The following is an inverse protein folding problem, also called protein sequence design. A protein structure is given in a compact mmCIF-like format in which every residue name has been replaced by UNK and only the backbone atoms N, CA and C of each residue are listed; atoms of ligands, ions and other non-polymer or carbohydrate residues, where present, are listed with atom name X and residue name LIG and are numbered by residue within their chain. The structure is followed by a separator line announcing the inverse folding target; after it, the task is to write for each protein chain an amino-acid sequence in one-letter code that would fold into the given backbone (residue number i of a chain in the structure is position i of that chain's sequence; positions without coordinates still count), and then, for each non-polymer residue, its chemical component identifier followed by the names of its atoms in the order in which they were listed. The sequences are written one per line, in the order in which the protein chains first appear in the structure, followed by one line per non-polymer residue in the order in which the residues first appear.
data_IF_855472876574
#
_entry.id   IF_855472876574
#
_cell.length_a   1.000
_cell.length_b   1.000
_cell.length_c   1.000
_cell.angle_alpha   90.00
_cell.angle_beta   90.00
_cell.angle_gamma   90.00
#
_symmetry.space_group_name_H-M   'P 1'
#
loop_
_entity.id
_entity.type
_entity.pdbx_description
1 polymer ?
#
# COMPACT_ATOMS: atom_id res chain seq x y z
N UNK A 1 -3.21 11.86 -5.04
CA UNK A 1 -2.13 11.52 -4.64
C UNK A 1 -2.00 9.93 -5.75
N UNK A 2 -1.55 9.45 -5.58
CA UNK A 2 -1.08 8.51 -6.19
C UNK A 2 0.26 7.33 -5.27
N UNK A 3 -0.39 6.01 -6.23
CA UNK A 3 0.68 4.99 -5.83
C UNK A 3 1.79 4.67 -7.45
N UNK A 4 3.04 4.92 -7.07
CA UNK A 4 3.96 4.62 -8.40
C UNK A 4 4.10 3.00 -8.20
N UNK A 5 4.14 2.29 -9.21
CA UNK A 5 4.35 1.15 -9.25
C UNK A 5 5.46 0.62 -9.66
N UNK A 6 5.79 1.77 -10.62
CA UNK A 6 7.17 1.76 -11.35
C UNK A 6 8.28 1.84 -10.80
N UNK A 7 8.30 2.01 -9.83
CA UNK A 7 9.67 1.21 -8.30
C UNK A 7 9.80 0.02 -8.34
N UNK A 8 9.14 -0.49 -8.54
CA UNK A 8 9.06 -2.13 -7.84
C UNK A 8 9.53 -2.76 -9.03
N UNK A 9 9.56 -2.24 -10.71
CA UNK A 9 9.71 -2.56 -11.80
C UNK A 9 11.39 -2.09 -11.68
N UNK A 10 11.67 -1.22 -11.63
CA UNK A 10 13.17 -0.26 -11.85
C UNK A 10 13.52 0.66 -10.60
N UNK A 11 14.98 0.71 -10.18
CA UNK A 11 15.16 2.34 -9.84
C UNK A 11 14.91 3.08 -10.53
N UNK A 12 14.71 4.45 -9.97
CA UNK A 12 14.81 5.64 -10.36
C UNK A 12 16.15 6.46 -10.36
N UNK A 13 16.74 7.20 -10.39
CA UNK A 13 17.82 8.43 -10.42
C UNK A 13 16.97 9.51 -9.46
N UNK A 14 17.92 10.10 -8.24
CA UNK A 14 17.62 10.86 -7.26
C UNK A 14 16.46 11.91 -8.38
N UNK A 15 16.94 12.54 -9.68
CA UNK A 15 16.75 13.73 -10.52
C UNK A 15 14.79 13.11 -10.26
N UNK A 16 14.67 12.26 -10.58
CA UNK A 16 13.12 11.60 -10.76
C UNK A 16 11.89 11.82 -9.96
N UNK A 17 12.49 11.75 -8.47
CA UNK A 17 12.23 11.79 -7.31
C UNK A 17 11.95 13.59 -6.86
N UNK A 18 13.32 14.15 -7.32
CA UNK A 18 13.07 15.66 -7.40
C UNK A 18 12.11 16.30 -8.18
N UNK A 19 12.11 16.09 -9.51
CA UNK A 19 11.10 16.45 -10.30
C UNK A 19 9.68 16.11 -10.30
N UNK A 20 9.30 14.70 -9.26
CA UNK A 20 7.70 14.06 -9.00
C UNK A 20 7.47 15.22 -8.00
N UNK A 21 8.60 15.86 -7.08
CA UNK A 21 8.01 16.36 -5.91
C UNK A 21 7.72 18.12 -6.57
N UNK A 22 8.73 18.63 -7.41
CA UNK A 22 8.60 20.09 -7.50
C UNK A 22 6.92 19.91 -9.03
N UNK A 23 6.72 19.40 -9.43
CA UNK A 23 5.90 18.79 -10.58
C UNK A 23 4.33 18.75 -9.89
N UNK A 24 4.24 18.43 -8.30
CA UNK A 24 2.52 18.35 -7.82
C UNK A 24 2.51 19.29 -7.10
N UNK A 25 1.41 19.53 -6.70
CA UNK A 25 0.61 20.31 -5.56
C UNK A 25 1.41 19.68 -4.53
N UNK A 26 1.21 20.98 -2.98
CA UNK A 26 1.77 20.94 -1.97
C UNK A 26 1.15 19.56 -1.08
N UNK A 27 0.18 19.53 -1.33
CA UNK A 27 -1.10 18.61 -0.78
C UNK A 27 -0.98 17.14 -1.49
N UNK A 28 -0.13 16.87 -2.60
CA UNK A 28 -0.07 15.65 -3.34
C UNK A 28 0.81 14.94 -2.49
N UNK A 29 0.05 13.65 -1.97
CA UNK A 29 0.73 12.17 -1.67
C UNK A 29 1.34 11.32 -2.99
N UNK A 30 2.78 10.59 -2.76
CA UNK A 30 2.90 9.54 -3.25
C UNK A 30 3.11 8.40 -2.33
N UNK A 31 2.32 7.10 -2.89
CA UNK A 31 2.81 5.81 -2.53
C UNK A 31 3.54 5.02 -3.15
N UNK A 32 4.92 5.06 -2.65
CA UNK A 32 5.79 3.72 -3.50
C UNK A 32 5.81 2.75 -3.62
N UNK A 33 5.65 1.68 -4.39
CA UNK A 33 6.33 0.24 -4.35
C UNK A 33 7.37 0.07 -3.86
N UNK A 34 7.40 -0.98 -3.19
CA UNK A 34 8.77 -1.08 -3.26
C UNK A 34 9.65 -2.07 -3.88
N UNK A 35 11.09 -1.95 -4.18
CA UNK A 35 11.70 -2.84 -5.69
C UNK A 35 11.07 -4.15 -5.41
N UNK A 36 11.15 -5.10 -6.60
CA UNK A 36 10.52 -6.09 -6.76
C UNK A 36 11.62 -7.36 -5.96
N UNK A 37 12.70 -6.66 -6.33
CA UNK A 37 13.99 -7.69 -5.51
C UNK A 37 13.55 -7.95 -3.83
N UNK A 38 12.98 -6.72 -3.12
CA UNK A 38 12.87 -7.10 -1.49
C UNK A 38 12.28 -7.99 -1.78
N UNK A 39 10.80 -8.06 -2.14
CA UNK A 39 9.71 -8.68 -2.06
C UNK A 39 9.57 -9.86 -2.98
N UNK A 40 9.79 -9.96 -4.14
CA UNK A 40 9.32 -10.91 -4.63
C UNK A 40 10.71 -11.81 -5.07
N UNK A 41 11.66 -11.48 -5.03
CA UNK A 41 13.17 -12.43 -5.68
C UNK A 41 13.75 -12.90 -4.32
N UNK A 42 13.79 -11.76 -3.01
CA UNK A 42 14.64 -12.18 -2.20
C UNK A 42 13.69 -12.73 -0.94
N UNK A 43 12.67 -12.54 -1.28
CA UNK A 43 11.15 -12.65 -0.03
C UNK A 43 12.03 -12.53 1.58
N UNK A 44 11.95 -11.03 1.24
CA UNK A 44 12.84 -10.36 2.45
C UNK A 44 13.70 -10.90 3.34
N UNK A 45 14.83 -11.73 2.67
CA UNK A 45 16.03 -12.23 3.14
C UNK A 45 16.89 -11.11 2.76
N UNK A 46 17.75 -11.01 3.68
CA UNK A 46 19.52 -9.76 3.50
C UNK A 46 19.21 -9.05 2.48
N UNK A 47 18.02 -8.26 2.46
CA UNK A 47 17.33 -6.82 2.25
C UNK A 47 17.82 -5.42 3.25
N UNK A 48 18.45 -5.30 3.65
CA UNK A 48 18.45 -4.34 4.37
C UNK A 48 19.37 -3.12 3.59
N UNK A 49 20.41 -3.32 2.69
CA UNK A 49 20.96 -2.77 1.86
C UNK A 49 20.06 -1.84 0.85
N UNK A 50 19.03 -2.95 0.15
CA UNK A 50 18.25 -2.77 -0.74
C UNK A 50 17.00 -1.07 -0.17
N UNK A 51 16.78 -1.91 0.86
CA UNK A 51 15.31 -1.70 1.78
C UNK A 51 16.22 -0.09 2.02
N UNK A 52 17.25 0.42 3.06
CA UNK A 52 18.12 1.71 3.19
C UNK A 52 18.18 2.56 1.52
N UNK A 53 18.65 1.72 0.49
CA UNK A 53 18.52 2.35 -0.64
C UNK A 53 17.71 3.05 -1.40
N UNK A 54 16.57 2.12 -1.06
CA UNK A 54 15.50 2.45 -1.69
C UNK A 54 14.71 3.48 -1.23
N UNK A 55 14.45 3.34 0.47
CA UNK A 55 14.41 4.24 1.41
C UNK A 55 15.07 6.06 1.66
N UNK A 56 16.20 5.56 1.36
CA UNK A 56 16.47 6.91 0.76
C UNK A 56 16.47 8.20 -0.09
N UNK A 57 16.13 7.07 -1.55
CA UNK A 57 15.37 7.88 -2.83
C UNK A 57 13.98 8.16 -2.45
N UNK A 58 13.15 7.33 -1.79
CA UNK A 58 12.03 7.77 -1.60
C UNK A 58 11.93 8.92 -0.84
N UNK A 59 12.47 9.00 0.11
CA UNK A 59 12.53 10.32 1.41
C UNK A 59 12.61 11.37 0.54
N UNK A 60 13.44 11.81 -0.88
CA UNK A 60 13.26 12.68 -1.51
C UNK A 60 11.97 13.36 -1.38
N UNK A 61 11.33 12.68 -2.11
CA UNK A 61 9.74 13.77 -1.78
C UNK A 61 9.23 14.07 -0.47
N UNK A 62 10.23 14.19 0.51
CA UNK A 62 10.09 14.87 1.60
C UNK A 62 8.41 14.69 2.25
N UNK A 63 7.78 15.89 2.38
CA UNK A 63 6.19 15.78 3.15
C UNK A 63 5.79 15.38 2.47
N UNK A 64 5.72 15.04 0.98
CA UNK A 64 4.77 14.24 -0.49
C UNK A 64 4.84 12.96 -0.34
N UNK A 65 5.95 12.10 0.43
CA UNK A 65 5.73 10.94 0.65
C UNK A 65 4.82 10.75 1.57
N UNK A 66 3.71 9.95 1.20
CA UNK A 66 3.10 9.62 2.18
C UNK A 66 3.06 8.17 2.79
N UNK A 67 3.26 6.98 1.43
CA UNK A 67 3.65 5.44 2.52
C UNK A 67 4.57 4.72 1.25
N UNK A 68 5.36 4.14 1.97
CA UNK A 68 5.80 2.83 0.97
C UNK A 68 5.50 1.29 1.13
N UNK A 69 4.50 1.09 -0.03
CA UNK A 69 4.04 -0.22 0.05
C UNK A 69 5.13 -1.58 -0.12
N UNK A 70 4.94 -2.20 0.76
CA UNK A 70 5.44 -3.71 0.90
C UNK A 70 4.88 -4.94 0.45
N UNK A 71 4.50 -4.73 -0.71
CA UNK A 71 3.46 -5.92 -1.14
C UNK A 71 4.52 -7.39 -0.92
N UNK A 72 3.86 -8.40 -0.16
CA UNK A 72 5.01 -9.54 0.01
C UNK A 72 4.28 -10.29 -1.41
N UNK A 73 5.22 -11.32 -1.77
CA UNK A 73 5.00 -12.21 -2.59
C UNK A 73 4.14 -13.24 -1.93
N UNK A 74 3.29 -13.74 -2.90
CA UNK A 74 2.51 -14.75 -2.37
C UNK A 74 3.08 -16.05 -2.04
N UNK A 75 4.77 -16.62 -2.30
CA UNK A 75 5.15 -17.72 -2.10
C UNK A 75 5.86 -17.36 -1.15
N UNK A 76 6.56 -16.11 -0.42
CA UNK A 76 7.00 -15.92 0.84
C UNK A 76 7.17 -16.45 2.36
N UNK A 77 7.76 -16.97 2.46
CA UNK A 77 7.61 -18.10 3.79
C UNK A 77 7.35 -17.38 5.03
N UNK A 78 6.29 -18.06 5.87
CA UNK A 78 5.54 -17.21 7.15
C UNK A 78 7.48 -17.61 8.13
N UNK A 79 7.82 -16.31 8.58
CA UNK A 79 8.59 -15.78 8.67
C UNK A 79 8.76 -14.33 9.19
N UNK A 80 7.88 -14.29 10.66
CA UNK A 80 7.86 -13.04 11.44
C UNK A 80 9.99 -12.22 11.28
N UNK A 81 10.63 -13.07 11.57
CA UNK A 81 11.84 -12.43 11.63
C UNK A 81 12.61 -11.20 10.34
N UNK A 82 11.98 -12.19 9.18
CA UNK A 82 12.26 -11.96 8.17
C UNK A 82 11.44 -10.44 7.71
N UNK A 83 10.44 -10.12 8.28
CA UNK A 83 9.28 -8.69 8.28
C UNK A 83 9.93 -8.14 9.23
N UNK A 84 10.16 -8.25 10.77
CA UNK A 84 10.29 -7.26 11.18
C UNK A 84 12.09 -6.76 11.12
N UNK A 85 12.93 -7.75 10.84
CA UNK A 85 14.50 -7.48 9.85
C UNK A 85 14.39 -6.39 8.47
N UNK A 86 13.08 -6.27 8.16
CA UNK A 86 12.85 -5.44 6.57
C UNK A 86 12.26 -4.26 7.54
N UNK A 87 11.41 -4.49 8.20
CA UNK A 87 10.94 -3.32 8.82
C UNK A 87 11.70 -2.49 9.65
N UNK A 88 12.92 -3.41 10.13
CA UNK A 88 13.32 -2.31 11.02
C UNK A 88 14.84 -1.90 10.13
N UNK A 89 14.66 -2.27 9.08
CA UNK A 89 15.58 -1.47 7.57
C UNK A 89 15.15 -0.26 7.13
N UNK A 90 14.27 0.11 7.24
CA UNK A 90 13.42 1.68 6.40
C UNK A 90 13.71 2.59 8.08
N UNK A 91 14.04 3.57 7.30
CA UNK A 91 14.24 4.57 8.58
C UNK A 91 12.84 5.31 9.16
N UNK A 92 12.41 5.10 8.54
CA UNK A 92 10.63 5.63 9.09
C UNK A 92 9.47 4.17 8.97
N UNK A 93 9.47 3.22 9.87
CA UNK A 93 8.74 1.99 9.83
C UNK A 93 7.16 2.38 9.57
N UNK A 94 6.77 3.37 10.36
CA UNK A 94 5.30 3.78 10.30
C UNK A 94 5.31 4.14 8.97
N UNK A 95 5.74 4.68 8.42
CA UNK A 95 5.10 5.03 7.01
C UNK A 95 5.39 3.48 6.00
N UNK A 96 5.51 2.56 6.23
CA UNK A 96 5.47 1.29 5.71
C UNK A 96 3.91 0.52 5.67
N UNK A 97 3.45 0.55 4.67
CA UNK A 97 2.38 -0.24 4.29
C UNK A 97 2.26 -1.87 3.85
N UNK A 98 1.89 -2.70 4.55
CA UNK A 98 1.94 -3.97 4.09
C UNK A 98 1.22 -4.89 3.97
N UNK A 99 1.15 -5.47 2.24
CA UNK A 99 0.08 -6.27 2.06
C UNK A 99 0.19 -7.44 1.57
N UNK A 100 -0.84 -8.58 2.69
CA UNK A 100 -0.41 -9.72 2.67
C UNK A 100 -1.23 -10.79 1.27
N UNK A 101 -1.01 -11.63 1.15
CA UNK A 101 -1.85 -12.38 -0.43
C UNK A 101 -2.08 -13.86 0.30
N UNK A 102 -1.62 -14.41 1.40
CA UNK A 102 -2.26 -15.36 1.78
C UNK A 102 -2.48 -15.61 3.00
N UNK A 103 -3.67 -16.78 3.47
CA UNK A 103 -4.46 -16.00 4.77
C UNK A 103 -3.62 -16.49 6.22
N UNK A 104 -2.83 -17.28 5.99
CA UNK A 104 -1.34 -17.37 7.33
C UNK A 104 -1.04 -16.68 7.77
N UNK A 105 -0.98 -15.15 7.05
CA UNK A 105 -0.48 -14.05 7.45
C UNK A 105 -1.50 -13.22 8.36
N UNK A 106 -2.60 -13.44 8.35
CA UNK A 106 -3.87 -12.87 9.36
C UNK A 106 -3.22 -13.47 10.87
N UNK A 107 -2.53 -13.81 11.26
CA UNK A 107 -2.23 -13.60 12.56
C UNK A 107 -1.76 -13.33 13.57
N UNK A 108 -2.34 -13.35 14.92
CA UNK A 108 -2.19 -12.18 16.38
C UNK A 108 -0.18 -11.61 16.36
N UNK A 109 0.47 -12.38 15.97
CA UNK A 109 1.85 -12.46 16.30
C UNK A 109 1.98 -11.26 14.95
N UNK A 110 1.90 -11.04 13.79
CA UNK A 110 1.68 -10.49 12.88
C UNK A 110 1.37 -9.34 12.85
N UNK A 111 -0.37 -8.97 13.72
CA UNK A 111 -0.63 -7.81 14.16
C UNK A 111 0.55 -6.82 15.18
N UNK A 112 0.77 -8.08 16.08
CA UNK A 112 1.60 -7.18 16.95
C UNK A 112 2.58 -6.75 16.66
N UNK A 113 4.01 -7.39 15.58
CA UNK A 113 4.76 -6.90 14.84
C UNK A 113 4.28 -5.72 14.40
N UNK A 114 3.51 -5.61 13.55
CA UNK A 114 3.48 -4.49 12.91
C UNK A 114 2.88 -3.17 14.06
N UNK A 115 2.04 -3.73 14.91
CA UNK A 115 1.82 -2.00 15.93
C UNK A 115 3.22 -2.25 16.64
N UNK A 116 3.74 -2.96 16.66
CA UNK A 116 5.32 -2.82 17.48
C UNK A 116 5.95 -1.25 16.21
N UNK A 117 5.91 -1.89 15.15
CA UNK A 117 7.09 -1.08 13.95
C UNK A 117 6.05 0.66 13.71
N UNK A 118 4.61 0.41 13.72
CA UNK A 118 3.88 1.51 13.39
C UNK A 118 3.45 1.27 11.68
N UNK A 119 3.78 0.02 11.64
CA UNK A 119 3.10 -0.25 9.96
C UNK A 119 1.88 -0.28 9.75
N UNK A 120 1.68 -0.35 8.35
CA UNK A 120 0.25 -0.01 8.11
C UNK A 120 -0.04 -0.86 7.53
N UNK A 121 -1.36 -1.56 7.77
CA UNK A 121 -2.03 -2.94 7.12
C UNK A 121 -2.73 -2.08 6.02
N UNK A 122 -2.20 -3.45 5.08
CA UNK A 122 -2.93 -2.92 3.87
C UNK A 122 -4.24 -3.84 3.91
N UNK A 123 -5.47 -3.52 3.63
CA UNK A 123 -6.91 -4.23 3.16
C UNK A 123 -6.82 -4.30 1.55
N UNK A 124 -6.64 -5.31 1.26
CA UNK A 124 -6.38 -5.76 -0.49
C UNK A 124 -7.94 -6.26 -0.75
N UNK A 125 -8.47 -6.26 -2.03
CA UNK A 125 -9.96 -6.20 -2.37
C UNK A 125 -9.35 -6.89 -3.67
N UNK A 126 -10.04 -8.31 -3.73
CA UNK A 126 -9.48 -9.15 -4.77
C UNK A 126 -10.51 -10.28 -4.86
N UNK A 127 -9.75 -11.18 -6.54
CA UNK A 127 -10.95 -12.44 -6.38
C UNK A 127 -10.88 -13.35 -5.36
N UNK A 128 -12.18 -13.75 -4.81
CA UNK A 128 -12.16 -14.62 -3.70
C UNK A 128 -11.56 -13.81 -2.48
N UNK A 129 -11.41 -12.64 -1.98
CA UNK A 129 -11.02 -11.79 -0.89
C UNK A 129 -11.38 -10.82 -0.98
N UNK A 130 -12.28 -10.46 -0.02
CA UNK A 130 -13.03 -9.25 -0.04
C UNK A 130 -12.41 -8.88 1.23
N UNK A 131 -12.78 -6.57 0.76
CA UNK A 131 -12.11 -6.09 1.65
C UNK A 131 -12.60 -6.30 3.22
N UNK A 132 -11.17 -5.59 4.32
CA UNK A 132 -12.20 -5.75 5.73
C UNK A 132 -11.36 -4.37 6.39
N UNK A 133 -12.39 -3.87 7.03
CA UNK A 133 -11.94 -2.94 7.97
C UNK A 133 -10.43 -2.89 9.24
N UNK A 134 -9.90 -3.99 8.73
CA UNK A 134 -8.82 -3.67 9.90
C UNK A 134 -8.03 -2.68 9.90
N UNK A 135 -7.74 -2.11 11.05
CA UNK A 135 -6.57 -1.29 11.42
C UNK A 135 -5.67 -1.34 12.53
N UNK A 136 -4.43 -1.77 12.20
CA UNK A 136 -3.33 -1.74 13.15
C UNK A 136 -2.80 -0.79 13.61
N UNK A 137 -3.11 0.54 13.06
CA UNK A 137 -2.93 1.53 13.33
C UNK A 137 -3.78 3.07 12.83
N UNK A 138 -3.26 3.94 13.72
CA UNK A 138 -4.41 5.04 13.14
C UNK A 138 -4.28 5.63 11.69
N UNK A 139 -3.76 4.55 10.54
CA UNK A 139 -4.08 5.15 9.09
C UNK A 139 -4.66 3.85 8.46
N UNK A 140 -5.20 3.96 7.93
CA UNK A 140 -5.95 3.26 6.84
C UNK A 140 -5.78 2.75 5.49
N UNK A 141 -5.84 2.05 4.90
CA UNK A 141 -5.29 1.64 3.64
C UNK A 141 -5.74 0.15 2.51
N UNK A 142 -6.60 0.70 1.85
CA UNK A 142 -7.39 -0.17 0.70
C UNK A 142 -6.82 -0.21 -0.48
N UNK A 143 -6.94 -1.16 -0.73
CA UNK A 143 -6.38 -1.60 -1.98
C UNK A 143 -6.88 -2.53 -3.06
N UNK A 144 -7.86 -1.96 -4.21
CA UNK A 144 -8.80 -2.39 -4.96
C UNK A 144 -8.06 -2.74 -6.09
N UNK A 145 -8.07 -4.40 -6.15
CA UNK A 145 -7.76 -4.97 -7.89
C UNK A 145 -8.96 -5.15 -8.16
N UNK A 146 -9.87 -5.04 -7.92
CA UNK A 146 -11.23 -6.33 -8.71
C UNK A 146 -11.95 -7.23 -7.97
N UNK A 147 -12.88 -8.03 -8.09
CA UNK A 147 -13.58 -9.00 -7.22
C UNK A 147 -13.80 -10.13 -8.06
N UNK A 148 -14.00 -9.84 -9.38
CA UNK A 148 -13.98 -11.07 -11.17
C UNK A 148 -12.79 -11.62 -11.46
N UNK A 149 -12.51 -10.31 -11.86
CA UNK A 149 -10.54 -10.58 -12.53
C UNK A 149 -9.74 -9.79 -12.14
N UNK A 150 -8.36 -9.94 -11.95
CA UNK A 150 -7.40 -9.48 -11.65
C UNK A 150 -6.79 -8.22 -12.51
N UNK A 151 -7.39 -6.77 -11.99
CA UNK A 151 -6.84 -5.82 -12.06
C UNK A 151 -7.82 -4.95 -13.50
N UNK A 152 -8.64 -6.40 -14.31
CA UNK A 152 -9.51 -5.91 -15.29
C UNK A 152 -11.05 -6.28 -15.01
N UNK A 153 -11.61 -5.50 -13.46
CA UNK A 153 -12.66 -5.89 -13.44
C UNK A 153 -13.12 -4.77 -13.38
N UNK A 154 -13.98 -3.87 -13.43
CA UNK A 154 -15.04 -2.28 -13.18
C UNK A 154 -15.60 -3.00 -12.35
N UNK A 155 -15.59 -1.85 -10.96
CA UNK A 155 -16.72 -2.29 -10.20
C UNK A 155 -18.03 -1.79 -9.91
N UNK A 156 -18.86 -2.63 -9.53
CA UNK A 156 -20.35 -1.82 -9.69
C UNK A 156 -20.52 -0.50 -9.02
N UNK A 157 -21.82 0.25 -9.28
CA UNK A 157 -21.84 0.98 -8.43
C UNK A 157 -22.11 0.77 -6.70
N UNK A 158 -23.11 -0.80 -6.36
CA UNK A 158 -23.44 -0.95 -5.39
C UNK A 158 -21.85 -1.34 -4.33
N UNK A 159 -20.84 -2.00 -5.83
CA UNK A 159 -19.75 -2.31 -4.87
C UNK A 159 -18.49 -1.14 -4.19
N UNK A 160 -18.93 -0.18 -5.30
CA UNK A 160 -18.55 1.42 -5.27
C UNK A 160 -18.74 2.15 -3.47
N UNK A 161 -20.54 1.60 -3.53
CA UNK A 161 -21.20 2.31 -2.50
C UNK A 161 -21.05 1.27 -1.09
N UNK A 162 -20.76 0.15 -1.44
CA UNK A 162 -20.44 -0.59 -0.32
C UNK A 162 -18.76 -0.38 0.35
N UNK A 163 -17.93 -0.06 -0.77
CA UNK A 163 -16.26 0.31 -0.19
C UNK A 163 -16.42 2.19 0.28
N UNK A 164 -17.47 2.58 -0.05
CA UNK A 164 -17.77 3.74 0.43
C UNK A 164 -18.51 4.24 1.94
N UNK A 165 -19.45 3.15 2.19
CA UNK A 165 -19.42 2.36 3.82
C UNK A 165 -18.83 1.86 4.87
N UNK A 166 -18.03 1.32 3.94
CA UNK A 166 -16.60 0.44 5.10
C UNK A 166 -15.43 1.80 5.29
N UNK A 167 -15.23 2.22 3.97
CA UNK A 167 -14.56 3.72 3.86
C UNK A 167 -15.13 4.85 5.57
N UNK A 168 -16.09 5.02 5.43
CA UNK A 168 -17.14 5.62 6.20
C UNK A 168 -16.96 5.60 7.44
N UNK A 169 -17.13 4.19 7.96
CA UNK A 169 -16.81 3.24 8.99
C UNK A 169 -15.34 3.19 9.56
N UNK A 170 -14.69 3.28 9.30
CA UNK A 170 -12.82 2.98 9.34
C UNK A 170 -12.93 4.55 9.93
N UNK A 171 -13.25 5.49 8.95
CA UNK A 171 -13.00 6.58 9.12
C UNK A 171 -13.93 7.67 10.46
N UNK A 172 -14.60 6.85 11.05
CA UNK A 172 -15.56 6.94 12.41
C UNK A 172 -14.92 6.84 13.73
N UNK A 173 -13.40 5.99 13.38
CA UNK A 173 -13.21 4.98 14.10
C UNK A 173 -11.77 5.92 14.74
N UNK A 174 -11.65 7.39 14.38
CA UNK A 174 -10.65 8.22 14.99
C UNK A 174 -9.21 8.11 14.17
N UNK A 175 -9.54 7.93 13.03
CA UNK A 175 -7.69 7.07 12.17
C UNK A 175 -7.14 8.98 11.73
N UNK A 176 -6.07 8.90 11.00
CA UNK A 176 -5.76 10.29 11.11
C UNK A 176 -6.27 10.61 9.30
N UNK A 177 -5.35 9.23 8.86
CA UNK A 177 -5.23 9.18 7.47
C UNK A 177 -5.91 7.66 7.00
N UNK A 178 -6.65 8.21 5.61
CA UNK A 178 -7.35 6.56 4.96
C UNK A 178 -6.81 6.82 3.80
N UNK A 179 -6.01 5.96 3.21
CA UNK A 179 -5.37 5.67 2.05
C UNK A 179 -6.42 4.67 0.96
N UNK A 180 -6.89 4.96 -0.18
CA UNK A 180 -7.57 4.35 -1.07
C UNK A 180 -7.11 4.33 -2.63
N UNK A 181 -6.89 3.32 -3.03
CA UNK A 181 -5.85 2.77 -4.32
C UNK A 181 -6.90 2.00 -4.96
N UNK A 182 -7.48 2.31 -6.39
CA UNK A 182 -8.03 1.36 -7.47
C UNK A 182 -7.00 1.35 -8.12
N UNK A 183 -6.43 -0.14 -8.11
CA UNK A 183 -5.65 -0.83 -9.16
C UNK A 183 -6.15 -1.93 -9.93
N UNK A 184 -7.21 -1.62 -10.65
CA UNK A 184 -8.26 -2.41 -11.36
C UNK A 184 -7.73 -1.41 -12.82
N UNK A 185 -6.83 -1.32 -13.24
CA UNK A 185 -6.37 -0.14 -13.98
C UNK A 185 -6.13 -0.49 -16.14
N UNK A 186 -6.87 -1.81 -16.16
CA UNK A 186 -7.01 -2.19 -17.38
C UNK A 186 -8.12 -1.25 -17.76
N UNK A 187 -8.36 -0.78 -19.05
CA UNK A 187 -9.18 -0.08 -19.93
C UNK A 187 -10.12 1.17 -18.97
N UNK A 188 -8.86 1.49 -17.97
CA UNK A 188 -8.81 2.69 -17.10
C UNK A 188 -9.99 2.80 -16.79
N UNK A 189 -11.05 1.48 -16.12
CA UNK A 189 -11.63 1.18 -14.80
C UNK A 189 -11.31 1.87 -13.57
N UNK A 190 -9.83 1.97 -13.14
CA UNK A 190 -9.44 2.66 -11.82
C UNK A 190 -10.20 4.01 -11.76
N UNK A 191 -9.45 4.57 -12.42
CA UNK A 191 -9.63 6.37 -12.63
C UNK A 191 -11.00 6.53 -12.86
N UNK A 192 -12.10 6.28 -13.08
CA UNK A 192 -13.35 5.74 -13.39
C UNK A 192 -13.53 5.60 -11.68
N UNK A 193 -13.83 4.49 -11.50
CA UNK A 193 -14.01 4.28 -10.20
C UNK A 193 -13.66 5.03 -8.76
N UNK A 194 -12.51 5.37 -9.29
CA UNK A 194 -11.73 6.84 -8.22
C UNK A 194 -13.08 7.95 -8.10
N UNK A 195 -13.36 8.43 -9.22
CA UNK A 195 -14.11 9.36 -9.84
C UNK A 195 -15.34 8.93 -8.41
N UNK A 196 -16.24 7.71 -9.26
CA UNK A 196 -17.45 7.90 -8.38
C UNK A 196 -17.23 7.35 -6.92
N UNK A 197 -16.41 6.65 -6.17
CA UNK A 197 -15.92 6.98 -5.23
C UNK A 197 -16.11 8.21 -4.32
N UNK A 198 -15.05 8.99 -5.10
CA UNK A 198 -14.77 10.61 -4.32
C UNK A 198 -16.37 11.12 -4.32
N UNK A 199 -17.15 11.29 -5.02
CA UNK A 199 -18.32 11.76 -5.31
C UNK A 199 -19.07 10.84 -4.40
N UNK A 200 -19.14 10.08 -4.19
CA UNK A 200 -20.10 8.84 -2.43
C UNK A 200 -19.13 9.45 -1.09
N UNK A 201 -17.71 10.07 -1.25
CA UNK A 201 -17.22 10.44 0.22
C UNK A 201 -17.23 11.91 0.66
N UNK A 202 -17.40 12.94 -0.58
CA UNK A 202 -17.49 14.10 -0.46
C UNK A 202 -18.82 14.66 0.20
#
# INVERSE_FOLDING_TARGET
MVEINATFYRNFRDQTYHNWYARTPDVFRFVLKAPRTITHVKHLQDVTEEIQTFDRSAHLLAEKLGLILLQIAPDTPYDLGRIGSALAAFSEPSKVAIEFRRPNWWAEDVLHLLQKFGAVWVNPDYPGHLLSDHLVTDVGYLRLHGRRCWYADPYTLDEIQEIARLAKQMLARDIKELYIFFNNTVNGYAARNALELQELLS
#
